data_IF_753178986577
#
_entry.id   IF_753178986577
#
_cell.length_a   1.000
_cell.length_b   1.000
_cell.length_c   1.000
_cell.angle_alpha   90.00
_cell.angle_beta   90.00
_cell.angle_gamma   90.00
#
_symmetry.space_group_name_H-M   'P 1'
#
loop_
_entity.id
_entity.type
_entity.pdbx_description
1 polymer ?
#
# COMPACT_ATOMS: atom_id res chain seq x y z
N UNK A 1 17.28 -12.38 14.45
CA UNK A 1 16.56 -10.83 14.18
C UNK A 1 15.13 -11.21 12.95
N UNK A 2 14.32 -11.05 13.16
CA UNK A 2 12.79 -11.34 11.99
C UNK A 2 12.89 -9.77 11.58
N UNK A 3 13.15 -9.48 10.12
CA UNK A 3 12.44 -8.03 10.09
C UNK A 3 10.96 -8.33 9.98
N UNK A 4 10.84 -6.71 10.69
CA UNK A 4 9.30 -6.35 11.64
C UNK A 4 8.87 -5.78 9.72
N UNK A 5 8.59 -6.69 9.11
CA UNK A 5 7.39 -6.97 8.07
C UNK A 5 6.21 -6.82 8.10
N UNK A 6 5.62 -5.42 8.15
CA UNK A 6 4.06 -5.63 8.00
C UNK A 6 3.18 -6.83 7.30
N UNK A 7 2.41 -7.50 7.88
CA UNK A 7 1.31 -8.55 7.42
C UNK A 7 1.16 -7.82 6.37
N UNK A 8 1.69 -8.57 5.00
CA UNK A 8 1.16 -8.50 3.83
C UNK A 8 -0.54 -8.57 3.29
N UNK A 9 -0.93 -7.73 3.26
CA UNK A 9 -2.41 -9.02 2.63
C UNK A 9 -2.56 -9.19 1.88
N UNK A 10 -2.17 -10.84 1.82
CA UNK A 10 -2.39 -11.96 0.63
C UNK A 10 -1.33 -11.43 -0.78
N UNK A 11 -0.63 -11.14 -0.78
CA UNK A 11 -0.02 -10.92 -1.87
C UNK A 11 0.03 -10.94 -3.31
N UNK A 12 -1.08 -11.97 -3.53
CA UNK A 12 -0.85 -12.85 -4.53
C UNK A 12 -1.28 -12.06 -5.99
N UNK A 13 -1.73 -11.01 -6.02
CA UNK A 13 -2.37 -9.77 -6.40
C UNK A 13 -0.83 -9.16 -7.23
N UNK A 14 0.20 -8.85 -6.33
CA UNK A 14 1.38 -7.94 -6.33
C UNK A 14 2.29 -9.01 -6.89
N UNK A 15 3.46 -8.48 -7.82
CA UNK A 15 4.33 -9.40 -8.87
C UNK A 15 5.27 -9.41 -7.44
N UNK A 16 5.93 -10.60 -7.82
CA UNK A 16 7.25 -11.03 -6.65
C UNK A 16 7.98 -9.52 -6.18
N UNK A 17 8.27 -8.78 -7.39
CA UNK A 17 9.10 -7.80 -7.16
C UNK A 17 8.31 -6.65 -6.46
N UNK A 18 7.50 -6.43 -6.19
CA UNK A 18 6.26 -6.14 -4.87
C UNK A 18 5.98 -6.04 -4.06
N UNK A 19 6.20 -7.83 -4.11
CA UNK A 19 6.13 -8.20 -2.25
C UNK A 19 7.63 -8.19 -1.79
N UNK A 20 8.54 -8.47 -2.53
CA UNK A 20 10.15 -8.74 -2.03
C UNK A 20 10.63 -7.58 -1.89
N UNK A 21 9.68 -5.97 -1.34
CA UNK A 21 9.59 -4.66 -0.92
C UNK A 21 11.16 -4.94 0.23
N UNK A 22 12.10 -3.74 0.08
CA UNK A 22 12.89 -3.50 1.62
C UNK A 22 12.10 -2.78 2.33
N UNK A 23 11.97 -3.30 3.49
CA UNK A 23 10.91 -2.43 4.34
C UNK A 23 12.22 -1.25 5.23
N UNK A 24 12.08 -0.22 5.73
CA UNK A 24 13.08 1.13 6.31
C UNK A 24 13.02 0.53 7.25
N UNK A 25 14.21 0.08 8.45
CA UNK A 25 14.02 -0.30 9.46
C UNK A 25 13.52 -0.11 10.99
N UNK A 26 12.70 0.99 10.22
CA UNK A 26 11.89 1.87 11.50
C UNK A 26 10.32 2.42 11.06
N UNK A 27 10.32 1.71 9.96
CA UNK A 27 8.78 1.85 9.39
C UNK A 27 7.58 1.16 10.04
N UNK A 28 6.59 2.76 10.74
CA UNK A 28 5.55 2.50 11.72
C UNK A 28 4.49 3.48 11.04
N UNK A 29 3.63 2.95 9.98
CA UNK A 29 2.91 3.66 9.36
C UNK A 29 1.48 3.37 10.24
N UNK A 30 0.94 4.69 10.45
CA UNK A 30 -0.51 4.74 11.26
C UNK A 30 -1.29 5.45 10.08
N UNK A 31 -1.79 4.32 9.80
CA UNK A 31 -2.69 4.34 8.98
C UNK A 31 -4.44 4.52 9.42
N UNK A 32 -4.58 5.44 10.25
CA UNK A 32 -5.82 5.24 10.85
C UNK A 32 -7.23 5.08 9.95
N UNK A 33 -7.49 6.10 9.18
CA UNK A 33 -8.08 5.79 8.19
C UNK A 33 -8.44 7.10 7.19
N UNK A 34 -7.21 6.91 6.48
CA UNK A 34 -6.77 7.92 5.48
C UNK A 34 -7.88 7.59 3.90
N UNK A 35 -7.81 6.48 3.60
CA UNK A 35 -9.51 6.06 2.15
C UNK A 35 -10.25 5.73 2.30
N UNK A 36 -11.02 6.30 3.23
CA UNK A 36 -12.62 5.71 4.00
C UNK A 36 -13.42 5.83 2.56
N UNK A 37 -13.55 6.88 1.90
CA UNK A 37 -14.17 7.72 1.12
C UNK A 37 -14.74 8.80 1.26
N UNK A 38 -15.08 9.25 2.10
CA UNK A 38 -15.30 10.31 2.90
C UNK A 38 -14.28 11.88 2.61
N UNK A 39 -13.41 11.40 2.34
CA UNK A 39 -12.31 12.71 2.07
C UNK A 39 -12.33 12.30 0.54
N UNK A 40 -11.81 13.40 0.04
CA UNK A 40 -12.05 13.59 -1.31
C UNK A 40 -10.47 12.60 -1.87
N UNK A 41 -10.79 11.37 -2.72
CA UNK A 41 -9.59 10.59 -3.11
C UNK A 41 -7.81 11.06 -3.47
N UNK A 42 -8.43 12.37 -4.20
CA UNK A 42 -6.68 12.92 -4.88
C UNK A 42 -5.86 13.31 -3.03
N UNK A 43 -7.17 13.95 -2.29
CA UNK A 43 -6.43 14.38 -1.13
C UNK A 43 -5.88 13.24 -0.18
N UNK A 44 -6.83 12.74 -0.26
CA UNK A 44 -6.50 11.02 0.63
C UNK A 44 -5.08 10.27 0.22
N UNK A 45 -4.73 10.08 -1.21
CA UNK A 45 -3.82 9.54 -1.83
C UNK A 45 -2.76 10.71 -1.60
N UNK A 46 -2.39 11.44 -1.86
CA UNK A 46 -1.83 13.32 -1.17
C UNK A 46 -1.10 12.81 -0.17
N UNK A 47 -1.84 12.71 0.85
CA UNK A 47 -1.79 12.25 2.41
C UNK A 47 -0.69 10.98 2.56
N UNK A 48 -1.13 10.06 2.32
CA UNK A 48 -0.44 8.54 1.93
C UNK A 48 0.85 8.71 1.16
N UNK A 49 1.18 9.15 0.04
CA UNK A 49 1.77 9.17 -0.87
C UNK A 49 3.05 10.25 0.47
N UNK A 50 3.00 11.50 0.79
CA UNK A 50 3.64 12.13 1.79
C UNK A 50 3.86 11.13 3.20
N UNK A 51 3.14 10.64 3.53
CA UNK A 51 3.59 10.25 4.77
C UNK A 51 4.95 8.94 4.62
N UNK A 52 3.88 8.17 3.93
CA UNK A 52 5.22 7.16 2.90
C UNK A 52 6.57 7.76 2.81
N UNK A 53 6.77 8.87 2.04
CA UNK A 53 7.99 9.44 1.75
C UNK A 53 8.65 9.92 2.62
N UNK A 54 7.93 10.65 3.97
CA UNK A 54 8.19 11.03 4.53
C UNK A 54 9.55 9.83 5.99
N UNK A 55 8.66 8.88 5.82
CA UNK A 55 9.27 7.90 7.04
C UNK A 55 10.44 6.98 5.75
N UNK A 56 10.37 7.39 4.90
CA UNK A 56 11.62 7.12 4.25
C UNK A 56 11.24 5.57 3.22
N UNK A 57 9.81 5.47 3.03
CA UNK A 57 9.00 4.73 1.91
C UNK A 57 9.53 5.15 0.44
N UNK A 58 9.79 3.68 -0.26
CA UNK A 58 9.63 4.17 -2.35
C UNK A 58 8.42 4.15 -2.63
N UNK A 59 8.05 4.15 -4.03
CA UNK A 59 6.85 3.78 -4.80
C UNK A 59 6.89 2.50 -4.25
N UNK A 60 7.74 1.28 -4.16
CA UNK A 60 7.23 -0.36 -3.71
C UNK A 60 6.62 -0.38 -2.49
N UNK A 61 7.31 0.37 -1.40
CA UNK A 61 6.44 0.33 -0.17
C UNK A 61 5.37 1.22 -0.12
N UNK A 62 4.75 2.10 -1.59
CA UNK A 62 3.53 2.78 -1.52
C UNK A 62 3.04 1.74 -2.06
N UNK A 63 2.84 1.10 -2.92
CA UNK A 63 2.31 -0.34 -3.14
C UNK A 63 1.80 -1.21 -2.54
N UNK A 64 2.63 -1.35 -1.93
CA UNK A 64 2.57 -2.93 -0.85
C UNK A 64 1.76 -2.37 0.49
N UNK A 65 1.53 -1.37 1.01
CA UNK A 65 1.11 -0.60 1.90
C UNK A 65 -0.47 -0.24 1.13
N UNK A 66 -0.80 -0.02 0.38
CA UNK A 66 -2.07 0.51 -0.67
C UNK A 66 -2.95 0.02 0.33
N UNK A 67 -3.12 -1.22 -0.04
CA UNK A 67 -4.70 -2.28 0.44
C UNK A 67 -4.81 -1.79 1.63
N UNK A 68 -3.77 -1.50 3.03
CA UNK A 68 -3.85 -1.67 3.65
C UNK A 68 -4.87 -0.03 4.37
N UNK A 69 -4.39 0.92 3.76
CA UNK A 69 -4.85 2.21 3.25
C UNK A 69 -6.18 2.42 3.56
N UNK A 70 -6.63 1.55 2.16
CA UNK A 70 -7.62 1.25 1.36
C UNK A 70 -9.32 0.28 2.39
N UNK A 71 -10.18 1.01 2.68
CA UNK A 71 -11.24 0.47 3.26
C UNK A 71 -12.64 0.02 2.41
N UNK A 72 -13.10 -0.83 2.62
CA UNK A 72 -14.41 -1.44 1.98
C UNK A 72 -14.60 -2.05 0.59
N UNK A 73 -15.27 -1.48 -0.01
CA UNK A 73 -14.98 -1.73 -1.40
C UNK A 73 -13.75 -1.36 -2.11
N UNK A 74 -12.95 -0.57 -2.08
CA UNK A 74 -11.73 -0.08 -2.62
C UNK A 74 -11.02 -1.66 -2.67
N UNK A 75 -10.62 -1.61 -1.28
CA UNK A 75 -9.47 -2.35 -1.18
C UNK A 75 -10.25 -4.23 -1.22
N UNK A 76 -11.95 -4.14 -1.60
CA UNK A 76 -12.46 -5.64 -2.12
C UNK A 76 -11.67 -5.69 -3.75
N UNK A 77 -11.93 -4.26 -4.66
CA UNK A 77 -11.61 -4.33 -6.13
C UNK A 77 -10.22 -4.58 -6.34
N UNK A 78 -9.22 -3.86 -5.29
CA UNK A 78 -7.78 -4.36 -5.40
C UNK A 78 -7.72 -5.74 -5.25
N UNK A 79 -8.07 -6.33 -4.06
CA UNK A 79 -7.97 -7.69 -3.65
C UNK A 79 -8.66 -8.60 -4.84
N UNK A 80 -9.83 -8.32 -5.28
CA UNK A 80 -10.73 -9.40 -6.36
C UNK A 80 -9.50 -9.37 -8.02
N UNK A 81 -8.20 -8.19 -7.80
CA UNK A 81 -7.82 -8.74 -8.87
C UNK A 81 -6.99 -10.25 -9.02
N UNK A 82 -6.31 -10.49 -10.46
CA UNK A 82 -5.88 -11.75 -10.85
C UNK A 82 -4.64 -11.54 -9.98
N UNK A 83 -3.95 -12.90 -9.55
CA UNK A 83 -2.79 -12.66 -9.11
C UNK A 83 -1.50 -12.46 -10.36
N UNK A 84 -0.42 -11.59 -9.57
CA UNK A 84 0.11 -10.65 -10.53
C UNK A 84 -0.45 -9.88 -11.17
N UNK A 85 -1.12 -8.92 -11.14
CA UNK A 85 -1.60 -7.65 -11.97
C UNK A 85 -0.95 -6.50 -11.70
N UNK A 86 -0.13 -6.36 -10.16
CA UNK A 86 0.06 -5.15 -9.89
C UNK A 86 1.73 -5.27 -10.09
N UNK A 87 2.35 -4.45 -10.45
CA UNK A 87 3.82 -4.22 -11.17
C UNK A 87 4.16 -2.77 -10.20
N UNK A 88 3.39 -1.34 -9.90
CA UNK A 88 4.03 -0.29 -9.90
C UNK A 88 2.51 -0.33 -8.46
N UNK A 89 3.25 1.58 -8.14
CA UNK A 89 2.20 2.17 -7.56
C UNK A 89 0.98 2.70 -8.13
N UNK A 90 1.48 3.07 -9.43
CA UNK A 90 0.23 3.52 -10.43
C UNK A 90 -0.58 2.40 -10.81
N UNK A 91 -0.33 1.33 -10.78
CA UNK A 91 -1.04 -0.18 -11.46
C UNK A 91 -2.02 -0.23 -9.83
N UNK A 92 -1.26 0.21 -8.86
CA UNK A 92 -2.48 0.33 -7.41
C UNK A 92 -3.11 1.07 -7.19
N UNK A 93 -2.79 2.39 -8.27
CA UNK A 93 -4.14 4.02 -7.84
C UNK A 93 -4.83 3.69 -9.34
N UNK A 94 -5.01 2.61 -10.08
CA UNK A 94 -5.56 2.94 -10.88
C UNK A 94 -7.14 1.99 -10.52
#
# INVERSE_FOLDING_TARGET
MTPNVPAQPHGQVFVTSLRNVRWPPKFRPSFTEMCNGSVNPSESLKIYTTIIEAVGGDDRVKANLFPMALQGQARGTLMDLPPASVYSWEDSCS
#
